data_IF_021047176019
#
_entry.id   IF_021047176019
#
_cell.length_a   1.000
_cell.length_b   1.000
_cell.length_c   1.000
_cell.angle_alpha   90.00
_cell.angle_beta   90.00
_cell.angle_gamma   90.00
#
_symmetry.space_group_name_H-M   'P 1'
#
loop_
_entity.id
_entity.type
_entity.pdbx_description
1 polymer ?
#
# COMPACT_ATOMS: atom_id res chain seq x y z
N UNK A 1 -24.71 5.93 1.83
CA UNK A 1 -24.42 4.60 0.67
C UNK A 1 -22.99 5.46 0.73
N UNK A 2 -22.31 4.50 -0.20
CA UNK A 2 -20.72 5.16 -0.57
C UNK A 2 -20.86 5.91 -1.67
N UNK A 3 -20.07 7.18 -1.70
CA UNK A 3 -19.97 8.20 -2.45
C UNK A 3 -18.69 7.75 -3.99
N UNK A 4 -19.59 7.53 -4.90
CA UNK A 4 -18.69 7.04 -5.99
C UNK A 4 -17.51 8.03 -6.98
N UNK A 5 -17.79 9.19 -6.26
CA UNK A 5 -16.85 10.57 -6.68
C UNK A 5 -15.64 10.03 -5.72
N UNK A 6 -16.42 10.33 -4.48
CA UNK A 6 -14.72 10.20 -3.46
C UNK A 6 -14.48 9.05 -3.21
N UNK A 7 -14.67 7.77 -3.40
CA UNK A 7 -13.61 6.80 -3.71
C UNK A 7 -12.86 6.99 -5.12
N UNK A 8 -13.23 7.57 -6.21
CA UNK A 8 -12.11 7.25 -7.21
C UNK A 8 -11.77 8.33 -6.90
N UNK A 9 -12.03 9.52 -6.64
CA UNK A 9 -10.66 10.62 -6.30
C UNK A 9 -9.80 10.28 -5.23
N UNK A 10 -10.40 9.43 -4.11
CA UNK A 10 -9.31 8.97 -3.36
C UNK A 10 -8.40 8.14 -3.97
N UNK A 11 -8.50 7.15 -4.86
CA UNK A 11 -7.81 6.14 -5.76
C UNK A 11 -6.81 6.73 -6.88
N UNK A 12 -7.20 8.05 -7.30
CA UNK A 12 -6.56 8.69 -8.17
C UNK A 12 -5.20 9.37 -7.22
N UNK A 13 -5.66 10.02 -6.09
CA UNK A 13 -4.85 10.61 -5.06
C UNK A 13 -3.96 9.66 -4.67
N UNK A 14 -4.11 8.70 -4.35
CA UNK A 14 -3.66 6.83 -3.61
C UNK A 14 -2.73 6.60 -4.86
N UNK A 15 -3.06 6.79 -5.95
CA UNK A 15 -1.52 6.42 -7.24
C UNK A 15 -0.82 6.90 -7.08
N UNK A 16 -0.83 8.83 -6.59
CA UNK A 16 0.56 9.19 -6.53
C UNK A 16 1.42 8.42 -5.73
N UNK A 17 1.46 7.68 -4.67
CA UNK A 17 2.02 6.98 -3.82
C UNK A 17 2.88 6.22 -4.81
N UNK A 18 2.70 5.59 -6.15
CA UNK A 18 3.82 4.75 -6.95
C UNK A 18 4.97 5.66 -7.32
N UNK A 19 4.81 6.84 -7.21
CA UNK A 19 6.11 7.56 -7.49
C UNK A 19 6.60 8.11 -6.46
N UNK A 20 5.88 8.19 -5.51
CA UNK A 20 6.15 8.48 -3.94
C UNK A 20 7.22 7.64 -3.44
N UNK A 21 6.53 6.31 -3.99
CA UNK A 21 7.53 4.83 -3.12
C UNK A 21 9.09 4.84 -4.13
N UNK A 22 8.88 4.94 -5.24
CA UNK A 22 9.90 5.25 -6.07
C UNK A 22 11.05 5.98 -5.75
N UNK A 23 10.77 7.10 -5.47
CA UNK A 23 11.47 8.66 -5.16
C UNK A 23 11.77 8.03 -4.01
N UNK A 24 10.92 7.42 -2.72
CA UNK A 24 11.43 7.33 -1.67
C UNK A 24 12.33 6.08 -1.61
N UNK A 25 12.40 5.25 -2.14
CA UNK A 25 13.59 4.01 -2.06
C UNK A 25 14.75 4.53 -2.93
N UNK A 26 14.60 5.20 -3.54
CA UNK A 26 15.74 5.50 -4.94
C UNK A 26 16.00 4.40 -5.72
N UNK A 27 14.68 4.12 -6.09
CA UNK A 27 14.18 3.50 -7.34
C UNK A 27 14.45 3.92 -8.27
N UNK A 28 14.92 3.81 -9.67
CA UNK A 28 14.65 4.28 -10.81
C UNK A 28 13.75 3.59 -11.96
N UNK A 29 12.74 4.56 -12.31
CA UNK A 29 11.78 4.18 -13.22
C UNK A 29 12.51 3.41 -14.14
N UNK A 30 13.46 3.25 -14.83
CA UNK A 30 13.78 2.41 -15.86
C UNK A 30 14.13 1.13 -15.45
N UNK A 31 14.30 1.25 -14.33
CA UNK A 31 14.76 -0.28 -13.48
C UNK A 31 13.35 -0.93 -12.94
N UNK A 32 12.68 0.04 -12.24
CA UNK A 32 11.27 -0.56 -11.68
C UNK A 32 9.97 -0.38 -12.70
N UNK A 33 10.09 0.08 -13.90
CA UNK A 33 8.84 0.16 -14.92
C UNK A 33 8.67 -1.52 -14.61
N UNK A 34 9.03 -2.39 -15.18
CA UNK A 34 9.16 -3.63 -15.42
C UNK A 34 7.81 -4.34 -14.27
N UNK A 35 8.46 -4.07 -13.16
CA UNK A 35 7.91 -4.47 -12.04
C UNK A 35 6.35 -3.97 -11.68
N UNK A 36 6.31 -2.27 -11.41
CA UNK A 36 5.29 -1.98 -11.67
C UNK A 36 4.11 -2.26 -12.65
N UNK A 37 4.51 -2.58 -14.10
CA UNK A 37 3.51 -2.72 -15.09
C UNK A 37 3.52 -4.19 -14.92
N UNK A 38 3.97 -5.02 -14.48
CA UNK A 38 3.09 -6.19 -13.88
C UNK A 38 2.41 -6.03 -12.61
N UNK A 39 2.97 -5.38 -11.37
CA UNK A 39 1.89 -5.42 -10.51
C UNK A 39 0.81 -4.24 -10.51
N UNK A 40 0.68 -3.65 -11.79
CA UNK A 40 -0.25 -2.79 -12.22
C UNK A 40 -1.53 -3.99 -13.15
N UNK A 41 -0.93 -4.61 -13.97
CA UNK A 41 -1.64 -5.58 -13.88
C UNK A 41 -2.53 -7.07 -13.43
N UNK A 42 -1.53 -7.15 -12.14
CA UNK A 42 -1.77 -8.42 -11.78
C UNK A 42 -2.90 -7.32 -10.55
N UNK A 43 -2.50 -6.41 -9.81
CA UNK A 43 -3.51 -5.46 -9.16
C UNK A 43 -4.71 -5.26 -9.86
N UNK A 44 -5.09 -4.96 -11.15
CA UNK A 44 -6.13 -4.74 -12.40
C UNK A 44 -7.23 -6.27 -11.71
N UNK A 45 -6.48 -7.43 -12.51
CA UNK A 45 -6.99 -8.48 -12.23
C UNK A 45 -7.73 -8.75 -10.51
N UNK A 46 -6.37 -8.80 -9.64
CA UNK A 46 -7.46 -8.89 -8.20
C UNK A 46 -8.46 -7.88 -7.85
N UNK A 47 -8.96 -6.95 -8.17
CA UNK A 47 -9.88 -6.10 -8.29
C UNK A 47 -11.24 -6.20 -9.31
N UNK A 48 -10.80 -6.62 -10.16
CA UNK A 48 -11.54 -7.17 -11.32
C UNK A 48 -12.60 -8.47 -10.53
N UNK A 49 -10.90 -9.38 -10.26
CA UNK A 49 -11.99 -11.09 -9.46
C UNK A 49 -12.87 -10.23 -8.36
N UNK A 50 -12.44 -9.72 -7.77
CA UNK A 50 -12.67 -9.35 -6.01
C UNK A 50 -14.57 -8.88 -6.06
N UNK A 51 -13.96 -8.06 -6.94
CA UNK A 51 -15.68 -7.02 -7.58
C UNK A 51 -16.31 -7.92 -8.35
N UNK A 52 -16.34 -8.82 -8.91
CA UNK A 52 -17.01 -9.71 -9.64
C UNK A 52 -17.76 -11.11 -8.31
N UNK A 53 -16.40 -11.43 -7.39
CA UNK A 53 -16.67 -12.16 -6.90
C UNK A 53 -17.76 -11.95 -5.55
N UNK A 54 -17.62 -11.00 -5.23
CA UNK A 54 -17.98 -9.61 -3.90
C UNK A 54 -17.16 -10.04 -2.78
N UNK A 55 -15.74 -10.66 -3.24
CA UNK A 55 -15.19 -10.66 -2.11
C UNK A 55 -15.11 -9.49 -1.49
N UNK A 56 -14.79 -8.58 -2.27
CA UNK A 56 -14.42 -7.10 -1.72
C UNK A 56 -15.48 -6.11 -2.52
N UNK A 57 -16.66 -5.78 -1.53
CA UNK A 57 -17.91 -4.93 -1.53
C UNK A 57 -16.85 -3.43 -2.01
N UNK A 58 -17.93 -3.09 -3.47
CA UNK A 58 -17.86 -1.74 -3.84
C UNK A 58 -16.65 -1.20 -4.22
N UNK A 59 -16.36 0.16 -3.21
CA UNK A 59 -15.24 0.87 -2.95
C UNK A 59 -13.86 0.51 -2.56
N UNK A 60 -13.88 -0.91 -1.98
CA UNK A 60 -12.91 -1.86 -1.66
C UNK A 60 -12.09 -2.68 -2.57
N UNK A 61 -13.08 -2.92 -4.06
CA UNK A 61 -13.00 -3.51 -4.96
C UNK A 61 -11.96 -2.49 -5.98
N UNK A 62 -11.52 -1.54 -5.51
CA UNK A 62 -11.05 -0.39 -5.86
C UNK A 62 -9.64 0.01 -5.31
N UNK A 63 -10.50 0.23 -4.12
CA UNK A 63 -9.28 1.14 -3.22
C UNK A 63 -8.25 0.20 -2.72
N UNK A 64 -8.66 -1.18 -2.58
CA UNK A 64 -7.90 -2.33 -2.20
C UNK A 64 -6.50 -2.67 -3.05
N UNK A 65 -6.85 -2.83 -4.43
CA UNK A 65 -5.82 -2.93 -5.45
C UNK A 65 -4.67 -1.58 -5.67
N UNK A 66 -5.36 -0.69 -5.30
CA UNK A 66 -4.80 1.04 -5.45
C UNK A 66 -3.33 0.87 -4.37
N UNK A 67 -4.00 0.36 -3.10
CA UNK A 67 -2.69 0.30 -2.05
C UNK A 67 -2.58 -0.98 -2.28
N UNK A 68 -2.51 -1.92 -2.75
CA UNK A 68 -1.69 -2.67 -3.11
C UNK A 68 -0.73 -2.67 -4.29
N UNK A 69 -0.78 -1.94 -5.00
CA UNK A 69 0.09 -1.78 -6.46
C UNK A 69 0.94 -0.31 -5.88
N UNK A 70 0.80 0.76 -4.87
CA UNK A 70 1.57 1.05 -4.16
C UNK A 70 2.36 0.62 -2.85
N UNK A 71 1.69 0.02 -2.11
CA UNK A 71 2.76 -0.85 -1.26
C UNK A 71 3.65 -2.15 -2.19
N UNK A 72 3.18 -2.25 -3.43
CA UNK A 72 3.85 -3.38 -3.78
C UNK A 72 5.11 -2.82 -4.70
N UNK A 73 4.70 -1.33 -5.15
CA UNK A 73 5.59 -0.69 -5.81
C UNK A 73 6.90 -0.52 -4.81
N UNK A 74 6.61 -0.08 -3.57
CA UNK A 74 7.86 0.19 -2.53
C UNK A 74 8.35 -1.12 -2.32
N UNK A 75 7.94 -2.33 -2.39
CA UNK A 75 8.74 -3.76 -2.01
C UNK A 75 9.26 -3.84 -3.51
N UNK A 76 8.85 -3.66 -4.72
CA UNK A 76 9.61 -3.77 -5.83
C UNK A 76 11.06 -2.72 -5.95
N UNK A 77 10.61 -1.98 -5.47
CA UNK A 77 12.08 -1.04 -5.67
C UNK A 77 12.94 -1.59 -4.52
N UNK A 78 12.73 -2.10 -3.28
CA UNK A 78 13.64 -2.75 -2.64
C UNK A 78 13.83 -4.12 -2.89
N UNK A 79 13.69 -4.31 -3.85
CA UNK A 79 13.84 -5.86 -4.18
C UNK A 79 14.74 -5.54 -5.38
N UNK A 80 14.54 -4.78 -6.17
CA UNK A 80 15.41 -3.90 -7.14
C UNK A 80 16.84 -3.46 -6.99
N UNK A 81 17.11 -3.26 -5.58
CA UNK A 81 18.32 -3.05 -5.14
C UNK A 81 18.90 -4.67 -5.02
N UNK A 82 18.43 -5.20 -4.32
CA UNK A 82 18.70 -6.56 -3.64
C UNK A 82 19.41 -7.40 -4.87
N UNK A 83 18.32 -8.00 -5.84
CA UNK A 83 17.71 -8.84 -6.42
C UNK A 83 18.52 -8.44 -7.92
N UNK A 84 19.20 -8.55 -8.51
CA UNK A 84 19.27 -8.29 -10.36
C UNK A 84 18.11 -9.14 -11.44
N UNK A 85 18.10 -10.36 -10.85
CA UNK A 85 17.56 -11.42 -11.75
C UNK A 85 16.03 -10.67 -11.65
N UNK A 86 15.84 -10.71 -12.65
CA UNK A 86 14.40 -9.89 -12.84
C UNK A 86 12.88 -11.12 -13.01
N UNK A 87 12.93 -12.11 -13.62
CA UNK A 87 12.18 -13.51 -13.20
C UNK A 87 12.03 -13.56 -11.48
N UNK A 88 13.36 -13.66 -10.75
CA UNK A 88 13.15 -14.13 -9.43
C UNK A 88 12.25 -12.61 -8.41
N UNK A 89 12.87 -11.92 -9.18
CA UNK A 89 11.31 -10.55 -8.73
C UNK A 89 10.46 -10.50 -8.36
N UNK A 90 9.87 -10.79 -9.83
CA UNK A 90 8.74 -10.56 -10.67
C UNK A 90 7.99 -12.20 -9.80
N UNK A 91 8.23 -12.90 -9.49
CA UNK A 91 8.45 -13.76 -8.92
C UNK A 91 7.68 -13.87 -7.41
N UNK A 92 8.98 -13.20 -6.79
CA UNK A 92 8.74 -12.69 -5.37
C UNK A 92 7.92 -11.68 -5.05
N UNK A 93 7.18 -10.63 -6.17
CA UNK A 93 6.21 -9.92 -5.80
C UNK A 93 5.28 -10.40 -5.80
N UNK A 94 4.89 -11.36 -7.10
CA UNK A 94 3.65 -12.10 -6.67
C UNK A 94 3.76 -12.96 -5.85
N UNK A 95 4.48 -12.99 -5.46
CA UNK A 95 4.31 -14.49 -3.86
C UNK A 95 3.77 -13.13 -3.08
N UNK A 96 4.61 -11.77 -2.68
CA UNK A 96 4.21 -10.83 -2.32
C UNK A 96 2.32 -10.73 -1.92
N UNK A 97 2.07 -10.37 -3.29
CA UNK A 97 0.81 -9.74 -3.41
C UNK A 97 0.06 -10.69 -3.35
N UNK A 98 0.40 -12.19 -3.62
CA UNK A 98 -0.97 -13.29 -3.89
C UNK A 98 -1.24 -13.98 -1.93
N UNK A 99 0.02 -14.12 -1.78
CA UNK A 99 0.28 -15.04 -0.79
C UNK A 99 0.54 -14.41 0.76
N UNK A 100 0.29 -12.61 1.03
CA UNK A 100 0.61 -12.01 2.09
C UNK A 100 -0.52 -10.84 2.10
N UNK A 101 -0.16 -10.10 0.85
CA UNK A 101 -1.38 -9.32 0.54
C UNK A 101 -2.73 -9.63 0.73
N UNK A 102 -3.43 -10.09 -0.47
CA UNK A 102 -4.56 -9.92 -0.84
C UNK A 102 -5.30 -11.13 0.33
N UNK A 103 -4.89 -12.46 0.76
CA UNK A 103 -4.87 -12.72 2.49
C UNK A 103 -5.23 -12.10 3.36
N UNK A 104 -4.13 -11.04 3.78
CA UNK A 104 -4.30 -10.13 4.65
C UNK A 104 -5.55 -8.96 4.21
N UNK A 105 -4.99 -8.22 2.93
CA UNK A 105 -6.45 -7.46 2.54
C UNK A 105 -8.31 -8.09 2.60
N UNK A 106 -7.88 -9.42 2.77
CA UNK A 106 -9.48 -9.92 2.27
C UNK A 106 -9.87 -10.02 3.89
N UNK A 107 -8.91 -10.60 5.14
CA UNK A 107 -9.11 -11.04 6.24
C UNK A 107 -9.45 -9.19 6.89
N UNK A 108 -8.87 -8.25 6.28
CA UNK A 108 -9.27 -6.82 6.86
C UNK A 108 -10.32 -6.36 6.14
N UNK A 109 -10.53 -6.03 4.58
CA UNK A 109 -11.58 -5.86 3.85
C UNK A 109 -12.78 -6.52 3.33
N UNK A 110 -12.45 -7.86 3.69
CA UNK A 110 -13.68 -9.07 3.15
C UNK A 110 -15.05 -8.64 4.07
N UNK A 111 -15.65 -8.84 3.66
CA UNK A 111 -17.49 -9.24 3.78
C UNK A 111 -17.68 -7.91 4.73
N UNK A 112 -16.61 -6.35 3.88
CA UNK A 112 -17.02 -5.09 4.15
C UNK A 112 -16.36 -4.60 5.38
N UNK A 113 -15.20 -4.99 5.23
CA UNK A 113 -13.88 -4.33 6.53
C UNK A 113 -14.54 -4.94 7.73
N UNK A 114 -15.67 -5.61 7.86
CA UNK A 114 -15.85 -5.83 9.80
C UNK A 114 -15.67 -7.59 9.93
N UNK A 115 -14.82 -8.18 9.19
CA UNK A 115 -14.71 -9.66 9.12
C UNK A 115 -13.54 -9.66 10.50
N UNK A 116 -12.32 -9.18 10.24
CA UNK A 116 -11.61 -9.18 11.68
C UNK A 116 -12.32 -8.48 12.58
N UNK A 117 -13.02 -7.49 12.47
CA UNK A 117 -13.49 -7.10 13.95
C UNK A 117 -14.65 -8.27 14.57
N UNK A 118 -15.52 -8.84 13.87
CA UNK A 118 -16.70 -9.40 14.26
C UNK A 118 -15.79 -10.80 14.60
N UNK A 119 -14.61 -11.40 14.23
CA UNK A 119 -14.01 -12.90 14.53
C UNK A 119 -13.09 -12.61 15.29
N UNK A 120 -12.48 -11.35 15.67
CA UNK A 120 -11.22 -11.23 16.47
C UNK A 120 -10.90 -10.24 17.62
N UNK A 121 -12.49 -9.48 17.12
CA UNK A 121 -12.25 -8.27 18.19
C UNK A 121 -11.39 -7.07 17.86
N UNK A 122 -10.85 -7.17 16.27
CA UNK A 122 -9.46 -6.47 16.16
C UNK A 122 -10.10 -5.59 14.73
N UNK A 123 -9.53 -4.51 14.73
CA UNK A 123 -10.11 -3.62 13.41
C UNK A 123 -8.75 -2.80 13.08
N UNK A 124 -8.70 -2.96 11.24
CA UNK A 124 -7.47 -2.07 10.42
C UNK A 124 -8.52 -1.20 9.68
N UNK A 125 -8.41 -0.20 9.73
CA UNK A 125 -9.08 0.90 9.24
C UNK A 125 -8.69 1.22 7.73
N UNK A 126 -7.57 1.51 7.36
CA UNK A 126 -6.61 1.88 6.74
C UNK A 126 -5.77 1.14 5.78
N UNK A 127 -5.47 -0.50 6.65
CA UNK A 127 -4.96 -1.49 5.99
C UNK A 127 -3.59 -1.88 5.82
N UNK A 128 -3.61 -1.32 7.70
CA UNK A 128 -1.90 -1.48 7.85
C UNK A 128 -1.55 -2.48 8.37
N UNK A 129 -2.34 -3.65 8.57
CA UNK A 129 -1.65 -4.93 8.51
C UNK A 129 -1.11 -5.55 7.01
N UNK A 130 -1.94 -5.43 5.99
CA UNK A 130 -1.62 -5.63 4.13
C UNK A 130 -0.45 -4.95 4.23
N UNK A 131 -0.63 -3.33 4.18
CA UNK A 131 0.50 -2.72 3.74
C UNK A 131 1.72 -2.18 4.39
N UNK A 132 1.44 -2.29 5.85
CA UNK A 132 2.62 -1.98 6.86
C UNK A 132 2.94 -3.09 7.28
N UNK A 133 2.20 -3.95 8.07
CA UNK A 133 3.27 -4.98 8.75
C UNK A 133 3.42 -6.11 7.51
N UNK A 134 2.24 -6.39 6.41
CA UNK A 134 2.34 -7.92 5.40
C UNK A 134 4.01 -7.28 4.79
N UNK A 135 4.05 -5.97 4.34
CA UNK A 135 5.24 -5.73 3.31
C UNK A 135 6.29 -5.49 3.96
N UNK A 136 6.90 -4.84 5.35
CA UNK A 136 7.33 -4.82 6.28
C UNK A 136 8.56 -5.60 6.56
N UNK A 137 7.70 -7.00 7.37
CA UNK A 137 7.71 -8.30 7.36
C UNK A 137 8.51 -9.08 6.45
N UNK A 138 7.78 -8.79 5.23
CA UNK A 138 8.38 -9.93 3.81
C UNK A 138 9.85 -9.38 3.39
N UNK A 139 9.74 -7.60 3.44
CA UNK A 139 11.28 -6.74 3.58
C UNK A 139 11.83 -6.99 4.50
N UNK A 140 12.00 -7.44 6.06
CA UNK A 140 12.66 -8.33 6.81
C UNK A 140 13.06 -9.05 6.57
N UNK A 141 12.44 -10.15 6.11
CA UNK A 141 12.92 -12.07 5.66
C UNK A 141 13.63 -11.31 4.48
N UNK A 142 13.50 -10.62 3.40
CA UNK A 142 14.42 -10.25 1.80
C UNK A 142 15.65 -9.43 2.74
N UNK A 143 15.84 -8.67 3.70
CA UNK A 143 16.52 -8.11 4.20
C UNK A 143 17.67 -9.02 4.79
N UNK A 144 17.44 -10.20 5.65
CA UNK A 144 18.03 -10.84 6.47
C UNK A 144 18.66 -12.21 5.51
N UNK A 145 17.67 -12.55 4.41
CA UNK A 145 18.17 -13.84 3.11
C UNK A 145 19.36 -13.32 2.56
N UNK A 146 19.16 -11.75 2.14
CA UNK A 146 20.42 -11.02 0.92
C UNK A 146 21.54 -10.39 1.89
N UNK A 147 21.74 -10.17 2.62
CA UNK A 147 23.01 -10.15 3.59
C UNK A 147 23.54 -8.31 3.36
N UNK A 148 22.84 -7.64 2.47
CA UNK A 148 23.20 -6.14 2.00
C UNK A 148 22.29 -5.45 2.70
N UNK A 149 22.84 -3.84 2.30
CA UNK A 149 22.37 -2.89 2.98
C UNK A 149 22.04 -1.96 2.13
N UNK A 150 20.78 -1.32 1.57
CA UNK A 150 21.12 -0.29 0.21
C UNK A 150 21.73 0.83 0.85
N UNK A 151 21.84 1.74 0.28
CA UNK A 151 22.52 3.14 0.04
C UNK A 151 21.25 4.35 -0.36
N UNK A 152 20.57 4.64 0.62
CA UNK A 152 19.59 5.82 0.20
C UNK A 152 20.19 7.36 -0.31
N UNK A 153 19.60 7.75 -0.99
CA UNK A 153 19.91 8.99 -1.86
C UNK A 153 18.85 10.14 -0.75
N UNK A 154 19.46 10.88 0.08
CA UNK A 154 18.83 11.97 1.20
C UNK A 154 17.22 12.71 0.61
N UNK A 155 17.65 13.48 0.00
CA UNK A 155 17.17 14.51 -1.14
C UNK A 155 15.46 14.33 -1.83
N UNK A 156 15.82 13.08 -2.61
CA UNK A 156 14.59 12.58 -3.09
C UNK A 156 13.63 11.62 -2.48
N UNK A 157 14.24 11.20 -1.34
CA UNK A 157 13.78 10.51 -0.06
C UNK A 157 12.68 11.13 0.61
N UNK A 158 12.85 12.61 0.62
CA UNK A 158 12.07 13.82 1.64
C UNK A 158 10.56 13.58 0.83
N UNK A 159 10.83 13.84 -1.11
CA UNK A 159 9.81 14.07 -1.76
C UNK A 159 8.96 13.63 -2.04
N UNK A 160 9.57 11.72 -1.54
CA UNK A 160 8.84 10.48 -1.92
C UNK A 160 7.92 10.32 -0.51
N UNK A 161 8.71 10.71 0.28
CA UNK A 161 8.13 10.32 2.18
C UNK A 161 6.80 11.57 1.81
N UNK A 162 6.45 12.81 1.15
CA UNK A 162 5.31 13.36 1.33
C UNK A 162 4.63 13.26 0.47
N UNK A 163 4.59 12.60 -0.80
CA UNK A 163 3.88 12.00 -1.96
C UNK A 163 3.19 10.63 -1.24
N UNK A 164 3.91 10.07 -0.56
CA UNK A 164 3.37 8.65 0.06
C UNK A 164 2.48 9.44 1.50
N UNK A 165 2.92 10.40 1.95
CA UNK A 165 1.96 10.91 3.17
C UNK A 165 0.48 11.15 2.66
N UNK A 166 0.44 12.29 1.92
CA UNK A 166 -0.86 12.81 0.78
C UNK A 166 -1.54 10.92 0.31
N UNK A 167 -0.84 10.49 -0.47
CA UNK A 167 -1.36 9.32 -1.15
C UNK A 167 -2.28 8.42 0.54
N UNK A 168 -1.14 8.17 1.39
CA UNK A 168 -1.88 7.46 2.36
C UNK A 168 -3.14 8.38 3.07
N UNK A 169 -3.03 9.62 3.06
CA UNK A 169 -4.39 10.13 3.62
C UNK A 169 -5.20 9.59 2.79
N UNK A 170 -5.39 9.94 1.44
CA UNK A 170 -6.33 10.28 0.36
C UNK A 170 -6.79 8.43 0.42
N UNK A 171 -6.26 7.10 0.74
CA UNK A 171 -6.60 6.32 0.97
C UNK A 171 -7.17 6.07 2.19
N UNK A 172 -6.38 6.35 3.23
CA UNK A 172 -7.46 6.42 4.57
C UNK A 172 -8.79 6.79 4.48
N UNK A 173 -8.68 8.34 3.95
CA UNK A 173 -10.49 8.88 3.61
C UNK A 173 -10.94 7.56 2.50
N UNK A 174 -10.53 7.59 1.51
CA UNK A 174 -11.51 6.36 0.60
C UNK A 174 -11.58 5.32 1.24
N UNK A 175 -11.00 4.53 1.85
CA UNK A 175 -11.14 3.48 2.82
C UNK A 175 -12.82 3.83 3.84
N UNK A 176 -13.03 4.78 4.37
CA UNK A 176 -14.28 5.13 4.85
C UNK A 176 -15.58 4.53 3.61
N UNK A 177 -15.23 5.39 2.57
CA UNK A 177 -16.41 5.10 1.67
C UNK A 177 -17.32 6.12 1.48
N UNK A 178 -17.75 6.59 2.71
CA UNK A 178 -18.84 7.70 2.71
C UNK A 178 -17.81 9.15 3.43
N UNK A 179 -18.48 10.22 3.23
CA UNK A 179 -17.98 11.11 4.36
C UNK A 179 -19.13 11.40 5.17
N UNK A 180 -18.36 11.63 6.31
CA UNK A 180 -19.39 11.40 7.58
C UNK A 180 -18.14 12.17 8.48
N UNK A 181 -18.46 12.00 10.02
CA UNK A 181 -18.66 13.48 10.73
C UNK A 181 -16.52 13.11 11.30
N UNK A 182 -16.48 11.34 10.77
CA UNK A 182 -15.03 10.98 11.35
C UNK A 182 -14.30 11.26 10.36
N UNK A 183 -14.08 11.72 9.33
CA UNK A 183 -13.67 12.05 7.70
C UNK A 183 -12.46 13.28 7.91
N UNK A 184 -13.02 14.00 8.85
CA UNK A 184 -11.85 15.56 9.12
C UNK A 184 -10.83 14.98 10.06
N UNK A 185 -11.07 13.77 11.26
CA UNK A 185 -10.84 13.54 12.37
C UNK A 185 -9.53 12.21 11.88
N UNK A 186 -9.77 11.47 10.70
CA UNK A 186 -9.11 10.40 9.69
C UNK A 186 -8.16 11.24 8.89
N UNK A 187 -8.30 12.58 8.45
CA UNK A 187 -7.60 12.99 7.68
C UNK A 187 -6.10 13.29 8.60
N UNK A 188 -7.06 14.10 10.05
CA UNK A 188 -6.01 14.53 10.93
C UNK A 188 -5.14 14.01 11.82
N UNK A 189 -5.60 12.44 11.68
CA UNK A 189 -4.77 11.56 12.68
C UNK A 189 -4.02 10.71 11.66
N UNK A 190 -3.74 11.00 10.48
CA UNK A 190 -2.59 10.46 9.70
C UNK A 190 -1.98 11.27 9.26
N UNK A 191 -1.87 12.42 9.42
CA UNK A 191 -0.92 13.64 9.05
C UNK A 191 -0.11 13.96 10.71
N UNK A 192 -0.99 13.92 11.89
CA UNK A 192 -0.52 14.17 13.38
C UNK A 192 0.35 12.45 13.64
N UNK A 193 -0.09 11.77 13.16
CA UNK A 193 0.92 10.20 13.81
C UNK A 193 2.43 10.28 13.24
N UNK A 194 2.57 10.66 11.85
CA UNK A 194 3.85 10.98 11.03
C UNK A 194 4.47 11.99 11.75
N UNK A 195 3.91 13.06 12.27
CA UNK A 195 4.85 14.46 13.05
C UNK A 195 5.20 14.13 13.84
N UNK A 196 4.27 13.15 14.93
CA UNK A 196 4.51 12.96 16.14
C UNK A 196 5.86 12.01 16.10
N UNK A 197 5.45 10.81 15.57
CA UNK A 197 6.60 10.22 15.34
C UNK A 197 8.39 10.85 14.33
N UNK A 198 8.11 11.98 13.73
CA UNK A 198 9.09 12.41 13.52
C UNK A 198 9.68 13.21 14.81
N UNK A 199 8.72 13.73 15.43
CA UNK A 199 9.62 14.79 16.62
C UNK A 199 10.06 13.71 17.79
N UNK A 200 9.22 12.62 17.83
CA UNK A 200 10.09 11.68 18.85
C UNK A 200 11.24 11.01 18.58
N UNK A 201 11.28 10.74 17.17
CA UNK A 201 12.65 10.19 16.76
C UNK A 201 13.85 11.32 16.79
N UNK A 202 13.51 12.84 16.92
CA UNK A 202 14.37 13.62 16.71
C UNK A 202 14.73 13.97 18.13
N UNK A 203 14.18 13.77 19.54
CA UNK A 203 14.58 13.59 20.48
C UNK A 203 15.68 12.89 21.43
#
# INVERSE_FOLDING_TARGET
MADPILYLACAVITLAGVPGMLLYTGGTWSKSAPDVALLFGLWLVVGAVAGVTGALPGGFAILVPVLGLVAGTGVAAALAERIQARGIRAMLLAGFSLLIFVPLALVVFGGGGTWLYREVGSLDFAGALPAAIGAGGFLTVVALASGRSAAGERVLALRGAMLVAVAAVACAVGLELRIDELTPAIALHMLMTPAIAILAAAG
#
